data_IF_893021569574
#
_entry.id   IF_893021569574
#
_cell.length_a   1.000
_cell.length_b   1.000
_cell.length_c   1.000
_cell.angle_alpha   90.00
_cell.angle_beta   90.00
_cell.angle_gamma   90.00
#
_symmetry.space_group_name_H-M   'P 1'
#
loop_
_entity.id
_entity.type
_entity.pdbx_description
1 polymer ?
#
# COMPACT_ATOMS: atom_id res chain seq x y z
N UNK A 1 13.00 21.13 -20.81
CA UNK A 1 12.31 20.78 -19.27
C UNK A 1 10.72 20.47 -19.40
N UNK A 2 10.94 19.29 -18.83
CA UNK A 2 9.29 19.02 -19.82
C UNK A 2 8.30 19.51 -18.45
N UNK A 3 7.44 19.35 -18.57
CA UNK A 3 5.95 19.65 -17.83
C UNK A 3 5.61 18.77 -17.27
N UNK A 4 5.76 19.08 -16.21
CA UNK A 4 5.26 17.88 -15.22
C UNK A 4 3.26 17.78 -14.98
N UNK A 5 2.57 17.02 -15.72
CA UNK A 5 1.70 17.43 -15.55
C UNK A 5 1.06 16.94 -13.80
N UNK A 6 0.58 18.40 -13.78
CA UNK A 6 -0.08 17.94 -12.10
C UNK A 6 -1.21 17.12 -12.54
N UNK A 7 -1.53 15.91 -12.32
CA UNK A 7 -2.70 14.94 -11.84
C UNK A 7 -3.29 15.59 -10.44
N UNK A 8 -4.24 15.96 -10.67
CA UNK A 8 -5.00 16.34 -9.06
C UNK A 8 -5.65 15.52 -8.62
N UNK A 9 -4.73 15.45 -7.27
CA UNK A 9 -5.34 13.96 -6.96
C UNK A 9 -6.32 13.56 -6.23
N UNK A 10 -7.20 12.54 -6.27
CA UNK A 10 -8.64 12.72 -5.82
C UNK A 10 -8.32 12.20 -4.15
N UNK A 11 -7.40 11.70 -3.86
CA UNK A 11 -7.43 12.00 -2.29
C UNK A 11 -7.10 13.27 -1.34
N UNK A 12 -8.14 13.57 -0.46
CA UNK A 12 -8.33 14.55 0.05
C UNK A 12 -7.38 14.62 1.65
N UNK A 13 -6.06 15.07 1.40
CA UNK A 13 -5.23 15.09 1.83
C UNK A 13 -5.08 16.04 3.33
N UNK A 14 -6.27 17.06 3.14
CA UNK A 14 -6.45 17.84 4.24
C UNK A 14 -7.10 16.86 4.95
N UNK A 15 -8.03 16.18 4.83
CA UNK A 15 -8.83 15.17 5.58
C UNK A 15 -8.23 13.80 6.11
N UNK A 16 -6.93 13.56 5.70
CA UNK A 16 -5.75 12.95 6.25
C UNK A 16 -5.14 13.25 7.09
N UNK A 17 -4.93 14.45 7.13
CA UNK A 17 -3.73 15.31 8.16
C UNK A 17 -4.47 15.49 9.54
N UNK A 18 -5.53 15.81 9.21
CA UNK A 18 -6.58 15.88 10.44
C UNK A 18 -7.38 14.51 11.26
N UNK A 19 -6.96 13.62 10.58
CA UNK A 19 -7.61 12.02 11.33
C UNK A 19 -6.56 12.10 12.60
N UNK A 20 -6.95 11.16 13.51
CA UNK A 20 -5.68 10.52 14.22
C UNK A 20 -5.46 9.11 13.73
N UNK A 21 -4.33 8.44 14.89
CA UNK A 21 -3.60 7.50 14.80
C UNK A 21 -4.27 6.60 14.37
N UNK A 22 -5.54 6.72 15.44
CA UNK A 22 -6.48 5.54 15.63
C UNK A 22 -7.25 5.19 14.53
N UNK A 23 -8.30 6.57 14.11
CA UNK A 23 -8.67 6.12 12.90
C UNK A 23 -7.82 6.15 11.52
N UNK A 24 -6.23 6.37 11.43
CA UNK A 24 -5.59 6.28 10.52
C UNK A 24 -5.83 4.29 10.18
N UNK A 25 -5.26 3.49 11.17
CA UNK A 25 -4.94 2.14 11.61
C UNK A 25 -6.41 1.54 11.29
N UNK A 26 -7.96 2.34 12.54
CA UNK A 26 -8.85 1.29 11.93
C UNK A 26 -9.28 1.51 10.11
N UNK A 27 -9.25 2.72 9.37
CA UNK A 27 -9.74 2.86 7.77
C UNK A 27 -8.40 2.22 7.25
N UNK A 28 -7.27 1.98 7.66
CA UNK A 28 -6.17 1.21 6.51
C UNK A 28 -6.92 -0.38 7.11
N UNK A 29 -7.17 -0.74 8.52
CA UNK A 29 -7.55 -2.39 8.68
C UNK A 29 -8.51 -2.31 7.98
N UNK A 30 -9.73 -1.84 7.74
CA UNK A 30 -10.52 -1.73 6.78
C UNK A 30 -11.19 -1.85 5.86
N UNK A 31 -10.04 -1.57 4.84
CA UNK A 31 -9.64 -1.34 3.32
C UNK A 31 -9.62 -2.99 2.85
N UNK A 32 -10.45 -3.08 1.98
CA UNK A 32 -10.51 -4.69 1.20
C UNK A 32 -9.17 -5.05 0.53
N UNK A 33 -8.32 -4.48 0.30
CA UNK A 33 -6.87 -4.34 -0.01
C UNK A 33 -5.88 -4.56 1.03
N UNK A 34 -6.41 -4.01 2.32
CA UNK A 34 -5.35 -4.45 3.24
C UNK A 34 -5.25 -5.66 3.51
N UNK A 35 -5.03 -6.58 3.02
CA UNK A 35 -4.32 -8.26 3.29
C UNK A 35 -3.77 -8.58 4.73
N UNK A 36 -4.30 -8.94 5.61
CA UNK A 36 -3.78 -9.66 6.86
C UNK A 36 -2.59 -10.02 6.58
N UNK A 37 -1.68 -9.04 7.43
CA UNK A 37 -0.58 -9.75 7.56
C UNK A 37 0.23 -10.13 8.77
N UNK A 38 -1.08 -10.32 9.43
CA UNK A 38 -0.56 -10.48 10.79
C UNK A 38 0.71 -12.05 11.63
N UNK A 39 0.69 -11.65 13.10
CA UNK A 39 1.82 -12.92 13.32
C UNK A 39 1.62 -14.43 12.87
N UNK A 40 0.17 -14.95 12.74
CA UNK A 40 -0.29 -15.97 12.18
C UNK A 40 -0.18 -16.24 10.66
N UNK A 41 -0.64 -14.93 9.57
CA UNK A 41 0.36 -15.16 8.27
C UNK A 41 1.59 -15.61 8.21
N UNK A 42 2.25 -14.79 8.97
CA UNK A 42 3.88 -15.07 8.99
C UNK A 42 4.18 -16.11 9.32
N UNK A 43 3.47 -17.12 10.25
CA UNK A 43 3.77 -18.46 10.81
C UNK A 43 3.70 -19.05 9.33
N UNK A 44 3.16 -19.27 8.90
CA UNK A 44 2.95 -20.07 7.27
C UNK A 44 3.58 -19.42 6.15
N UNK A 45 3.99 -18.18 5.99
CA UNK A 45 4.30 -17.66 4.99
C UNK A 45 6.04 -18.24 4.27
N UNK A 46 5.91 -18.08 3.18
CA UNK A 46 6.84 -19.03 2.12
C UNK A 46 7.68 -17.63 1.63
N UNK A 47 8.77 -17.86 1.60
CA UNK A 47 9.77 -17.10 1.18
C UNK A 47 10.19 -17.24 0.03
N UNK A 48 9.74 -16.82 -1.09
CA UNK A 48 9.93 -17.12 -2.57
C UNK A 48 10.76 -16.18 -3.58
N UNK A 49 12.39 -16.15 -3.34
CA UNK A 49 13.05 -15.52 -4.24
C UNK A 49 12.59 -15.26 -5.63
N UNK A 50 12.97 -13.84 -6.53
CA UNK A 50 12.76 -13.97 -7.59
C UNK A 50 13.43 -14.45 -8.67
N UNK A 51 12.51 -15.17 -9.61
CA UNK A 51 13.68 -15.93 -10.29
C UNK A 51 14.24 -15.20 -11.26
N UNK A 52 15.29 -15.46 -11.22
CA UNK A 52 16.78 -14.27 -12.23
C UNK A 52 16.38 -14.78 -14.13
N UNK A 53 15.03 -15.47 -14.35
CA UNK A 53 15.65 -15.65 -15.28
C UNK A 53 14.86 -14.02 -16.43
N UNK A 54 15.98 -13.70 -16.86
CA UNK A 54 15.32 -12.87 -17.71
C UNK A 54 14.24 -12.71 -19.02
N UNK A 55 13.63 -12.19 -18.62
CA UNK A 55 12.39 -12.62 -20.13
C UNK A 55 12.90 -11.43 -21.21
N UNK A 56 13.55 -12.16 -21.87
CA UNK A 56 14.27 -11.39 -23.73
C UNK A 56 12.78 -10.64 -24.03
N UNK A 57 12.73 -9.86 -23.86
CA UNK A 57 11.82 -8.63 -24.35
C UNK A 57 12.65 -7.68 -25.17
#
# INVERSE_FOLDING_TARGET
MDEVKQSQSLTDWQKVKEMTEEEIETLAKADPDCQPTDDDFWDDATVVKPNTHRVSQ
#
